data_IF_734828712405
#
_entry.id   IF_734828712405
#
_cell.length_a   1.000
_cell.length_b   1.000
_cell.length_c   1.000
_cell.angle_alpha   90.00
_cell.angle_beta   90.00
_cell.angle_gamma   90.00
#
_symmetry.space_group_name_H-M   'P 1'
#
loop_
_entity.id
_entity.type
_entity.pdbx_description
1 polymer ?
#
# COMPACT_ATOMS: atom_id res chain seq x y z
N UNK A 1 -81.12 -18.52 20.64
CA UNK A 1 -80.31 -18.77 20.92
C UNK A 1 -79.60 -18.75 19.71
N UNK A 2 -78.15 -17.97 20.26
CA UNK A 2 -76.85 -17.58 19.49
C UNK A 2 -75.64 -18.26 19.71
N UNK A 3 -75.04 -19.44 18.55
CA UNK A 3 -73.93 -19.96 19.07
C UNK A 3 -72.96 -18.36 18.67
N UNK A 4 -72.59 -18.08 19.39
CA UNK A 4 -70.93 -17.28 18.84
C UNK A 4 -69.85 -18.18 18.85
N UNK A 5 -69.10 -18.66 17.51
CA UNK A 5 -67.97 -18.88 17.16
C UNK A 5 -66.74 -18.27 17.70
N UNK A 6 -66.23 -18.39 18.39
CA UNK A 6 -64.69 -17.99 18.91
C UNK A 6 -64.11 -18.03 17.53
N UNK A 7 -63.18 -17.42 16.61
CA UNK A 7 -61.80 -17.71 15.88
C UNK A 7 -60.75 -17.54 16.51
N UNK A 8 -60.00 -18.16 17.14
CA UNK A 8 -58.77 -18.04 17.78
C UNK A 8 -57.46 -18.53 16.46
N UNK A 9 -57.32 -16.33 16.24
CA UNK A 9 -56.35 -16.25 15.18
C UNK A 9 -54.99 -16.96 15.79
N UNK A 10 -54.20 -17.83 15.37
CA UNK A 10 -53.02 -18.22 15.87
C UNK A 10 -51.67 -17.20 14.82
N UNK A 11 -51.37 -16.40 15.87
CA UNK A 11 -50.36 -15.32 15.23
C UNK A 11 -48.82 -16.88 15.12
N UNK A 12 -48.56 -16.85 14.08
CA UNK A 12 -47.38 -17.65 13.45
C UNK A 12 -46.23 -16.58 13.67
N UNK A 13 -45.44 -16.34 14.98
CA UNK A 13 -44.41 -15.07 14.41
C UNK A 13 -43.20 -16.26 13.87
N UNK A 14 -43.08 -15.83 12.59
CA UNK A 14 -41.76 -16.14 11.82
C UNK A 14 -40.16 -15.68 12.82
N UNK A 15 -39.33 -16.67 13.09
CA UNK A 15 -37.97 -16.35 13.39
C UNK A 15 -37.28 -15.19 12.26
N UNK A 16 -37.30 -13.99 12.51
CA UNK A 16 -36.54 -13.01 11.64
C UNK A 16 -34.95 -13.55 11.69
N UNK A 17 -34.55 -14.27 11.21
CA UNK A 17 -33.25 -14.63 10.84
C UNK A 17 -32.43 -13.04 10.06
N UNK A 18 -32.18 -12.37 11.48
CA UNK A 18 -30.81 -11.54 10.97
C UNK A 18 -29.74 -12.18 10.86
N UNK A 19 -29.87 -11.67 8.85
CA UNK A 19 -28.52 -11.97 8.55
C UNK A 19 -27.40 -11.28 9.06
N UNK A 20 -26.41 -11.08 9.51
CA UNK A 20 -25.43 -10.60 10.41
C UNK A 20 -24.88 -10.12 8.71
N UNK A 21 -24.80 -8.89 8.50
CA UNK A 21 -23.45 -8.31 7.74
C UNK A 21 -22.45 -8.72 8.00
N UNK A 22 -21.72 -9.66 7.60
CA UNK A 22 -20.50 -9.45 7.88
C UNK A 22 -19.72 -8.14 7.37
N UNK A 23 -19.61 -7.11 7.94
CA UNK A 23 -18.64 -5.55 7.51
C UNK A 23 -17.72 -6.38 7.28
N UNK A 24 -16.94 -6.33 5.54
CA UNK A 24 -15.33 -6.88 5.59
C UNK A 24 -14.65 -5.54 6.58
N UNK A 25 -13.56 -6.23 7.15
CA UNK A 25 -12.21 -5.25 7.26
C UNK A 25 -12.16 -4.33 6.54
N UNK A 26 -11.97 -2.99 6.83
CA UNK A 26 -11.71 -2.33 5.45
C UNK A 26 -10.63 -1.09 5.74
N UNK A 27 -9.33 -1.59 5.21
CA UNK A 27 -7.91 -1.31 4.87
C UNK A 27 -7.75 -0.31 3.88
N UNK A 28 -6.69 0.85 4.42
CA UNK A 28 -5.91 2.00 3.63
C UNK A 28 -4.45 1.01 3.97
N UNK A 29 -4.09 1.12 2.33
CA UNK A 29 -2.92 0.25 2.47
C UNK A 29 -1.98 1.66 1.24
N UNK A 30 -1.12 1.78 1.43
CA UNK A 30 -0.14 2.13 1.14
C UNK A 30 0.45 0.99 -0.67
N UNK A 31 0.29 2.24 -1.86
CA UNK A 31 0.57 2.02 -3.15
C UNK A 31 1.85 0.31 -3.79
N UNK A 32 2.47 0.77 -3.20
CA UNK A 32 3.57 -0.57 -2.73
C UNK A 32 2.89 -1.53 -2.32
N UNK A 33 2.11 -2.12 -1.56
CA UNK A 33 1.77 -2.80 -0.73
C UNK A 33 1.06 -4.17 -2.13
N UNK A 34 0.32 -3.04 -3.12
CA UNK A 34 -0.62 -3.85 -4.18
C UNK A 34 -0.21 -4.73 -5.14
N UNK A 35 1.21 -5.19 -4.62
CA UNK A 35 1.54 -6.33 -5.18
C UNK A 35 1.57 -7.86 -4.86
N UNK A 36 1.56 -7.56 -2.86
CA UNK A 36 1.90 -8.02 -2.13
C UNK A 36 0.81 -8.49 -1.17
N UNK A 37 -0.06 -7.81 -0.68
CA UNK A 37 -1.14 -7.91 -0.05
C UNK A 37 -2.42 -8.41 0.02
N UNK A 38 -2.98 -8.71 -1.48
CA UNK A 38 -3.71 -9.35 -1.95
C UNK A 38 -3.65 -10.80 -1.27
N UNK A 39 -2.42 -11.31 -1.68
CA UNK A 39 -2.13 -12.71 -1.15
C UNK A 39 -1.90 -13.06 -0.07
N UNK A 40 -2.07 -11.86 1.06
CA UNK A 40 -2.36 -11.99 2.55
C UNK A 40 -3.31 -11.97 3.04
N UNK A 41 -3.97 -11.28 2.46
CA UNK A 41 -5.59 -10.98 2.69
C UNK A 41 -6.40 -12.08 2.08
N UNK A 42 -5.94 -12.99 1.32
CA UNK A 42 -6.87 -14.76 0.99
C UNK A 42 -6.46 -15.45 1.91
N UNK A 43 -4.93 -15.62 2.66
CA UNK A 43 -5.02 -16.32 3.83
C UNK A 43 -5.23 -16.18 4.92
N UNK A 44 -5.73 -14.56 5.29
CA UNK A 44 -6.15 -14.43 6.12
C UNK A 44 -7.62 -14.66 6.58
N UNK A 45 -8.11 -14.23 5.45
CA UNK A 45 -9.74 -14.59 5.02
C UNK A 45 -9.54 -16.14 5.39
N UNK A 46 -9.19 -16.79 4.66
CA UNK A 46 -9.09 -18.78 4.92
C UNK A 46 -8.68 -19.12 6.36
N UNK A 47 -8.03 -18.37 7.19
CA UNK A 47 -7.57 -18.74 8.41
C UNK A 47 -9.05 -18.47 9.18
N UNK A 48 -9.49 -17.49 8.99
CA UNK A 48 -10.48 -16.67 10.09
C UNK A 48 -11.97 -16.15 9.99
N UNK A 49 -12.44 -16.77 8.53
CA UNK A 49 -13.51 -16.27 7.63
C UNK A 49 -14.01 -15.11 7.81
N UNK A 50 -12.98 -14.34 7.76
CA UNK A 50 -13.14 -12.72 7.76
C UNK A 50 -13.07 -11.87 6.68
N UNK A 51 -14.13 -11.20 6.05
CA UNK A 51 -14.02 -10.96 4.41
C UNK A 51 -12.54 -9.16 5.06
N UNK A 52 -12.21 -8.77 4.35
CA UNK A 52 -11.26 -7.85 3.78
C UNK A 52 -11.33 -7.22 2.66
N UNK A 53 -11.60 -6.04 2.13
CA UNK A 53 -11.52 -5.04 1.52
C UNK A 53 -10.24 -3.56 2.04
N UNK A 54 -9.30 -4.05 0.81
CA UNK A 54 -8.38 -3.36 0.78
C UNK A 54 -8.22 -2.28 -0.33
N UNK A 55 -8.41 -0.79 -0.01
CA UNK A 55 -8.13 0.28 -1.03
C UNK A 55 -6.77 0.77 -0.95
N UNK A 56 -6.70 1.00 -2.36
CA UNK A 56 -4.52 1.55 -2.70
C UNK A 56 -4.36 2.79 -3.06
N UNK A 57 -3.44 3.74 -2.68
CA UNK A 57 -3.32 4.71 -2.73
C UNK A 57 -2.09 5.51 -2.36
N UNK A 58 -1.68 6.62 -2.17
CA UNK A 58 -0.36 7.65 -1.53
C UNK A 58 -0.78 7.28 -0.46
N UNK A 59 0.53 7.52 0.24
CA UNK A 59 0.02 7.44 1.50
C UNK A 59 -0.55 8.78 2.29
N UNK A 60 0.20 9.73 1.75
CA UNK A 60 -0.92 10.96 2.24
C UNK A 60 -2.36 11.47 1.40
N UNK A 61 -2.61 10.38 0.41
CA UNK A 61 -4.37 10.55 0.44
C UNK A 61 -5.26 9.55 1.28
N UNK A 62 -4.55 8.13 1.73
CA UNK A 62 -5.34 7.85 2.46
C UNK A 62 -5.04 8.44 3.94
N UNK A 63 -3.98 9.11 4.31
CA UNK A 63 -4.48 9.71 5.58
C UNK A 63 -5.54 10.79 5.56
N UNK A 64 -5.30 11.49 4.62
CA UNK A 64 -6.20 12.07 4.24
C UNK A 64 -7.33 11.92 4.35
N UNK A 65 -8.13 11.12 3.29
CA UNK A 65 -8.98 9.96 3.35
C UNK A 65 -9.83 9.84 4.86
N UNK A 66 -8.94 9.44 5.62
CA UNK A 66 -9.04 8.88 7.19
C UNK A 66 -9.31 9.96 7.75
N UNK A 67 -8.71 11.33 8.02
CA UNK A 67 -8.79 12.53 8.83
C UNK A 67 -9.75 12.92 8.44
N UNK A 68 -10.54 13.24 7.24
CA UNK A 68 -12.04 13.20 6.82
C UNK A 68 -13.23 12.54 6.66
N UNK A 69 -12.97 11.41 7.74
CA UNK A 69 -13.78 10.09 7.92
C UNK A 69 -13.80 9.06 6.96
N UNK A 70 -12.86 8.79 6.32
CA UNK A 70 -13.18 7.71 5.39
C UNK A 70 -12.91 6.30 6.28
N UNK A 71 -13.99 5.24 6.07
CA UNK A 71 -14.33 4.25 6.28
C UNK A 71 -13.51 3.08 7.02
N UNK A 72 -12.30 3.83 7.34
CA UNK A 72 -11.05 2.48 7.05
C UNK A 72 -11.05 2.08 8.45
N UNK A 73 -10.78 0.98 8.85
CA UNK A 73 -10.21 0.61 10.15
C UNK A 73 -9.01 0.41 11.09
N UNK A 74 -8.02 -0.21 9.60
CA UNK A 74 -6.51 -0.20 9.12
C UNK A 74 -6.14 0.82 8.51
N UNK A 75 -4.74 0.95 8.70
CA UNK A 75 -3.98 1.86 7.96
C UNK A 75 -2.78 1.25 7.72
N UNK A 76 -2.06 1.21 6.82
CA UNK A 76 -1.14 0.37 6.56
C UNK A 76 0.01 1.41 5.30
N UNK A 77 1.03 2.64 5.88
CA UNK A 77 1.48 3.62 5.60
C UNK A 77 2.94 2.89 5.37
N UNK A 78 3.53 3.59 3.84
CA UNK A 78 5.01 3.50 3.65
C UNK A 78 5.69 4.32 4.17
N UNK A 79 5.16 4.74 5.13
CA UNK A 79 6.47 5.27 6.44
C UNK A 79 5.18 5.72 7.32
N UNK A 80 6.33 6.46 8.67
CA UNK A 80 5.56 6.23 10.13
C UNK A 80 4.98 8.03 9.78
N UNK A 81 5.35 8.97 8.91
CA UNK A 81 4.94 10.06 9.38
C UNK A 81 3.26 10.37 9.13
N UNK A 82 2.68 9.83 8.49
CA UNK A 82 1.52 9.46 7.85
C UNK A 82 0.67 9.31 9.18
N UNK A 83 0.89 7.78 9.31
CA UNK A 83 -0.01 7.65 10.80
C UNK A 83 0.40 8.40 11.72
N UNK A 84 1.35 8.78 12.29
CA UNK A 84 1.75 9.88 13.01
C UNK A 84 0.48 10.88 13.03
N UNK A 85 0.46 11.57 11.69
CA UNK A 85 -0.67 12.70 11.82
C UNK A 85 -2.30 11.88 12.02
N UNK A 86 -2.47 10.81 11.75
CA UNK A 86 -3.89 10.16 12.09
C UNK A 86 -3.41 9.57 14.01
N UNK A 87 -2.69 9.28 14.48
CA UNK A 87 -2.69 9.79 15.92
C UNK A 87 -2.74 10.95 16.55
N UNK A 88 -2.36 12.06 16.32
CA UNK A 88 -1.85 13.38 16.67
C UNK A 88 -3.66 14.20 16.21
N UNK A 89 -4.17 13.28 15.67
CA UNK A 89 -5.74 13.92 15.25
C UNK A 89 -6.72 13.01 16.27
N UNK A 90 -6.30 12.43 16.98
CA UNK A 90 -6.79 11.84 18.03
C UNK A 90 -7.79 10.34 17.44
N UNK A 91 -7.46 9.91 16.05
CA UNK A 91 -8.24 9.10 15.39
C UNK A 91 -7.61 7.49 15.56
N UNK A 92 -6.64 6.98 15.76
CA UNK A 92 -5.77 5.95 16.44
C UNK A 92 -5.88 5.50 17.44
N UNK A 93 -5.91 3.98 18.37
CA UNK A 93 -6.12 3.58 19.20
C UNK A 93 -4.76 3.44 19.64
N UNK A 94 -4.11 3.81 19.12
CA UNK A 94 -2.68 3.56 19.75
C UNK A 94 -1.03 4.83 19.58
N UNK A 95 -0.78 5.25 20.71
CA UNK A 95 0.17 6.37 21.05
C UNK A 95 1.44 6.22 19.55
N UNK A 96 1.59 5.47 19.21
CA UNK A 96 2.28 5.51 18.18
C UNK A 96 2.54 4.27 17.10
N UNK A 97 2.89 4.92 15.44
CA UNK A 97 2.80 4.25 14.62
C UNK A 97 3.45 2.17 15.42
N UNK A 98 3.01 1.45 14.50
CA UNK A 98 3.53 -0.06 14.68
C UNK A 98 4.41 -0.15 13.43
N UNK A 99 5.63 -0.06 13.51
CA UNK A 99 6.69 -0.55 12.16
C UNK A 99 6.29 -1.96 11.57
N UNK A 100 5.71 -1.93 10.63
CA UNK A 100 5.73 -3.44 10.26
C UNK A 100 6.67 -3.93 8.82
N UNK A 101 7.22 -3.20 8.48
CA UNK A 101 8.04 -3.33 7.24
C UNK A 101 9.21 -2.60 6.93
N UNK A 102 10.73 -2.64 6.18
CA UNK A 102 10.53 -1.63 5.20
C UNK A 102 11.02 -2.04 3.64
N UNK A 103 10.59 -0.80 3.02
CA UNK A 103 10.60 -0.83 1.50
C UNK A 103 11.94 -0.83 1.28
N UNK A 104 12.16 -1.36 -0.05
CA UNK A 104 13.42 -0.82 -1.08
C UNK A 104 13.03 -0.56 -2.35
N UNK A 105 13.71 1.25 -2.45
CA UNK A 105 13.79 1.63 -4.03
C UNK A 105 14.78 1.48 -4.64
N UNK A 106 13.97 0.76 -5.88
CA UNK A 106 15.04 0.11 -6.94
C UNK A 106 14.56 1.50 -8.22
N UNK A 107 15.66 1.45 -9.35
CA UNK A 107 15.36 1.35 -10.76
C UNK A 107 14.97 0.40 -11.56
N UNK A 108 13.86 0.63 -12.47
CA UNK A 108 13.58 -0.11 -13.12
C UNK A 108 13.03 0.39 -14.63
N UNK A 109 13.49 -0.75 -15.92
CA UNK A 109 13.58 -0.16 -16.78
C UNK A 109 12.79 -1.55 -17.66
N UNK A 110 12.07 -1.28 -18.67
CA UNK A 110 11.95 -2.53 -19.68
C UNK A 110 13.00 -3.03 -20.34
N UNK A 111 13.04 -4.03 -20.73
CA UNK A 111 13.95 -4.72 -21.65
C UNK A 111 14.37 -3.89 -23.01
N UNK A 112 13.52 -3.67 -23.77
CA UNK A 112 13.72 -2.68 -24.80
C UNK A 112 13.67 -1.08 -24.39
N UNK A 113 14.16 -0.66 -23.42
CA UNK A 113 14.56 0.62 -22.93
C UNK A 113 15.95 1.43 -23.93
N UNK A 114 15.68 2.46 -23.85
CA UNK A 114 16.69 3.16 -24.98
C UNK A 114 18.15 3.15 -23.85
N UNK A 115 18.03 2.68 -22.57
CA UNK A 115 19.08 3.05 -21.58
C UNK A 115 19.61 1.82 -20.93
N UNK A 116 19.45 0.71 -21.61
CA UNK A 116 20.33 -0.50 -21.55
C UNK A 116 21.59 -1.02 -22.16
N UNK A 117 22.45 -1.23 -21.19
CA UNK A 117 22.03 -2.27 -19.92
C UNK A 117 21.67 -0.97 -18.81
N UNK A 118 20.74 -1.97 -18.24
CA UNK A 118 20.18 -0.51 -17.21
C UNK A 118 21.74 -0.76 -15.57
N UNK A 119 21.69 0.34 -15.85
CA UNK A 119 22.30 0.44 -14.13
C UNK A 119 22.18 2.21 -13.69
N UNK A 120 22.64 2.35 -12.34
CA UNK A 120 22.63 3.57 -11.97
C UNK A 120 23.11 4.84 -12.76
N UNK A 121 23.90 4.50 -13.53
CA UNK A 121 24.65 5.61 -14.67
C UNK A 121 23.71 5.54 -15.94
N UNK A 122 23.06 5.01 -15.84
CA UNK A 122 21.79 5.05 -16.94
C UNK A 122 21.04 6.08 -17.11
N UNK A 123 20.93 6.90 -15.64
CA UNK A 123 20.29 8.07 -15.49
C UNK A 123 21.03 9.40 -15.78
N UNK A 124 22.52 8.91 -16.15
CA UNK A 124 23.58 10.09 -16.67
C UNK A 124 23.35 9.39 -18.68
N UNK A 125 22.71 8.65 -19.09
CA UNK A 125 22.92 8.13 -20.39
C UNK A 125 21.95 9.58 -21.11
N UNK A 126 22.70 9.89 -22.15
CA UNK A 126 22.29 10.95 -23.24
C UNK A 126 20.59 10.31 -24.23
N UNK A 127 20.63 9.07 -23.88
CA UNK A 127 19.50 8.72 -24.97
C UNK A 127 18.18 8.58 -23.71
N UNK A 128 18.49 8.67 -22.65
CA UNK A 128 17.43 9.06 -21.11
C UNK A 128 16.57 10.33 -21.80
N UNK A 129 15.33 10.29 -22.03
CA UNK A 129 14.51 11.17 -22.00
C UNK A 129 13.46 11.58 -21.02
N UNK A 130 12.93 10.75 -20.57
CA UNK A 130 12.04 10.27 -19.06
C UNK A 130 12.04 9.17 -18.08
N UNK A 131 11.91 10.22 -16.92
CA UNK A 131 11.88 8.85 -15.55
C UNK A 131 10.68 9.15 -14.85
N UNK A 132 10.03 8.22 -14.84
CA UNK A 132 9.08 7.73 -13.43
C UNK A 132 8.74 8.06 -12.33
N UNK A 133 8.68 8.85 -11.14
CA UNK A 133 9.11 9.60 -10.38
C UNK A 133 7.69 9.00 -9.35
N UNK A 134 7.41 8.91 -8.18
CA UNK A 134 5.99 9.07 -7.12
C UNK A 134 6.09 10.85 -6.52
N UNK A 135 5.19 11.13 -6.16
CA UNK A 135 5.21 12.70 -6.35
C UNK A 135 5.28 12.55 -4.51
N UNK A 136 6.86 13.15 -4.44
CA UNK A 136 7.46 13.45 -3.50
C UNK A 136 6.67 14.04 -1.89
N UNK A 137 5.76 14.80 -2.88
CA UNK A 137 4.60 15.20 -1.27
C UNK A 137 3.55 14.52 -1.05
N UNK A 138 3.26 13.40 -1.49
CA UNK A 138 2.25 12.70 -1.37
C UNK A 138 2.70 11.13 -1.02
N UNK A 139 3.95 10.69 -1.75
CA UNK A 139 4.14 9.32 -1.51
C UNK A 139 5.86 9.25 -1.23
N UNK A 140 6.04 8.21 0.34
CA UNK A 140 7.33 8.07 0.79
C UNK A 140 8.22 7.79 -0.49
N UNK A 141 8.46 6.92 -1.25
CA UNK A 141 9.24 6.42 -1.91
C UNK A 141 9.38 7.74 -2.97
N UNK A 142 8.40 8.71 -3.14
CA UNK A 142 8.58 9.50 -4.20
C UNK A 142 9.35 10.56 -3.19
N UNK A 143 9.71 10.94 -1.78
CA UNK A 143 10.60 11.14 -1.16
C UNK A 143 11.39 10.82 -1.37
N UNK A 144 12.16 9.24 -1.06
CA UNK A 144 13.40 8.87 -1.23
C UNK A 144 13.71 8.87 -2.70
N UNK A 145 13.06 8.81 -3.99
CA UNK A 145 13.60 8.98 -5.21
C UNK A 145 14.08 10.78 -5.68
N UNK A 146 13.53 11.45 -4.73
CA UNK A 146 13.77 12.74 -4.70
C UNK A 146 15.22 12.94 -4.11
N UNK A 147 15.42 12.24 -3.06
CA UNK A 147 16.22 12.74 -2.13
C UNK A 147 17.55 11.40 -2.75
N UNK A 148 17.38 10.74 -3.11
CA UNK A 148 18.43 9.82 -3.85
C UNK A 148 19.00 10.57 -5.19
N UNK A 149 18.07 11.30 -6.04
CA UNK A 149 18.55 12.02 -7.18
C UNK A 149 19.22 13.36 -6.80
N UNK A 150 18.99 13.97 -5.78
CA UNK A 150 19.53 14.87 -4.85
C UNK A 150 21.26 14.58 -4.72
N UNK A 151 21.26 13.34 -4.00
CA UNK A 151 22.51 12.93 -3.19
C UNK A 151 23.56 12.65 -4.54
N UNK A 152 22.80 12.40 -5.28
CA UNK A 152 23.19 11.54 -6.95
C UNK A 152 23.63 12.91 -7.82
N UNK A 153 23.71 14.12 -6.92
CA UNK A 153 23.86 15.02 -7.97
C UNK A 153 22.76 15.39 -9.62
N UNK A 154 21.88 14.07 -9.27
CA UNK A 154 21.06 14.25 -10.58
C UNK A 154 19.73 15.19 -11.05
N UNK A 155 19.54 15.86 -9.58
CA UNK A 155 18.09 16.63 -9.34
C UNK A 155 17.71 17.50 -10.30
N UNK A 156 18.55 18.68 -10.67
CA UNK A 156 18.66 19.35 -11.40
C UNK A 156 18.56 18.99 -12.73
N UNK A 157 19.08 18.22 -13.05
CA UNK A 157 19.34 17.79 -14.61
C UNK A 157 18.53 16.97 -15.13
N UNK A 158 17.50 16.22 -14.75
CA UNK A 158 16.18 15.14 -14.86
C UNK A 158 15.11 16.19 -14.68
N UNK A 159 15.18 16.99 -14.06
CA UNK A 159 13.86 18.08 -13.64
C UNK A 159 12.90 17.83 -14.87
N UNK A 160 13.29 18.30 -16.19
CA UNK A 160 12.56 18.37 -17.08
C UNK A 160 12.23 17.30 -17.57
N UNK A 161 13.07 15.97 -17.28
CA UNK A 161 12.50 14.51 -17.72
C UNK A 161 12.16 13.62 -16.73
N UNK A 162 11.29 14.20 -15.49
CA UNK A 162 10.50 13.66 -14.41
C UNK A 162 9.11 13.48 -14.92
N UNK A 163 8.68 12.79 -15.01
CA UNK A 163 7.57 12.13 -15.24
C UNK A 163 6.40 11.71 -13.86
N UNK A 164 5.68 12.82 -12.96
CA UNK A 164 5.29 12.66 -11.91
C UNK A 164 3.99 11.67 -11.66
N UNK A 165 4.15 10.40 -11.26
CA UNK A 165 3.05 10.16 -10.61
C UNK A 165 2.29 10.22 -9.31
N UNK A 166 1.20 9.95 -9.34
CA UNK A 166 0.02 10.02 -7.96
C UNK A 166 0.94 9.10 -7.06
N UNK A 167 1.68 8.15 -6.86
CA UNK A 167 1.54 7.15 -6.38
C UNK A 167 3.05 6.17 -6.91
N UNK A 168 3.47 5.32 -6.46
CA UNK A 168 4.96 4.30 -6.54
C UNK A 168 4.00 3.29 -7.32
N UNK A 169 2.91 3.19 -7.34
CA UNK A 169 2.05 1.84 -8.57
C UNK A 169 2.12 2.42 -10.08
N UNK A 170 1.69 3.74 -9.65
CA UNK A 170 1.36 4.55 -11.02
C UNK A 170 2.89 4.74 -11.64
N UNK A 171 4.04 5.10 -10.92
CA UNK A 171 5.05 5.34 -11.40
C UNK A 171 5.68 3.92 -12.07
N UNK A 172 5.27 2.55 -11.88
CA UNK A 172 5.85 1.45 -12.27
C UNK A 172 5.19 1.27 -13.72
N UNK A 173 3.81 1.71 -13.27
CA UNK A 173 2.90 1.37 -14.68
C UNK A 173 3.23 2.31 -15.99
N UNK A 174 3.98 3.41 -15.65
CA UNK A 174 4.65 4.42 -16.17
C UNK A 174 5.53 3.83 -16.95
N UNK A 175 6.64 3.51 -16.27
CA UNK A 175 7.42 2.72 -16.57
C UNK A 175 7.07 1.18 -17.72
N UNK A 176 6.65 0.52 -17.07
CA UNK A 176 6.24 -0.80 -17.71
C UNK A 176 5.65 -0.57 -19.30
N UNK A 177 4.65 0.62 -19.62
CA UNK A 177 3.71 1.00 -20.41
C UNK A 177 4.75 1.43 -21.29
N UNK A 178 5.65 2.24 -20.77
CA UNK A 178 6.56 2.97 -21.82
C UNK A 178 6.13 4.27 -22.16
N UNK A 179 5.79 5.39 -20.89
CA UNK A 179 5.16 6.13 -21.02
C UNK A 179 6.60 7.26 -19.75
N UNK A 180 7.27 6.18 -19.75
CA UNK A 180 8.78 6.45 -18.81
C UNK A 180 9.67 5.42 -19.11
N UNK A 181 10.99 6.05 -19.98
CA UNK A 181 12.38 5.06 -20.53
C UNK A 181 12.73 4.20 -19.19
N UNK A 182 12.78 4.77 -17.65
CA UNK A 182 13.39 3.89 -16.78
C UNK A 182 12.21 4.57 -15.84
N UNK A 183 12.02 3.99 -13.90
CA UNK A 183 11.34 4.47 -13.03
C UNK A 183 11.54 4.07 -12.17
N UNK A 184 11.79 4.85 -10.96
CA UNK A 184 12.02 4.46 -9.53
C UNK A 184 10.74 4.18 -8.83
N UNK A 185 10.70 2.79 -8.77
CA UNK A 185 9.69 1.96 -8.61
C UNK A 185 10.08 1.36 -6.81
N UNK A 186 8.76 0.54 -6.31
CA UNK A 186 9.07 -0.53 -5.34
C UNK A 186 9.65 -1.73 -6.02
N UNK A 187 10.63 -2.19 -4.79
CA UNK A 187 10.86 -3.45 -4.80
C UNK A 187 9.51 -4.70 -5.34
N UNK A 188 8.74 -4.29 -4.54
CA UNK A 188 7.20 -5.82 -4.32
C UNK A 188 7.20 -5.08 -5.93
N UNK A 189 6.80 -4.25 -6.63
CA UNK A 189 6.28 -3.92 -7.94
C UNK A 189 7.26 -4.67 -8.97
N UNK A 190 8.69 -4.70 -8.68
CA UNK A 190 9.50 -4.97 -9.67
C UNK A 190 9.78 -6.40 -9.27
N UNK A 191 9.54 -7.12 -8.23
CA UNK A 191 9.65 -8.95 -7.84
C UNK A 191 8.52 -9.28 -8.99
N UNK A 192 7.25 -8.57 -9.32
CA UNK A 192 6.10 -9.23 -9.71
C UNK A 192 6.63 -10.27 -11.34
N UNK A 193 5.67 -11.38 -11.21
CA UNK A 193 6.06 -11.91 -12.48
C UNK A 193 6.17 -10.99 -14.00
N UNK A 194 4.93 -10.12 -13.70
CA UNK A 194 5.11 -8.93 -15.11
C UNK A 194 6.12 -8.60 -15.00
N UNK A 195 6.85 -7.55 -14.18
CA UNK A 195 7.45 -6.47 -14.14
C UNK A 195 9.26 -7.58 -14.57
N UNK A 196 9.05 -8.51 -13.75
CA UNK A 196 10.42 -9.51 -13.65
C UNK A 196 10.54 -9.93 -15.11
N UNK A 197 9.18 -10.74 -15.87
CA UNK A 197 9.96 -10.92 -17.07
C UNK A 197 9.51 -9.71 -18.08
N UNK A 198 9.09 -8.38 -18.21
CA UNK A 198 9.23 -7.51 -19.38
C UNK A 198 10.90 -6.55 -18.68
N UNK A 199 11.30 -6.58 -17.96
CA UNK A 199 11.96 -5.56 -17.56
C UNK A 199 13.05 -5.98 -16.54
N UNK A 200 14.15 -5.10 -15.68
CA UNK A 200 14.87 -5.20 -15.13
C UNK A 200 15.52 -4.20 -14.02
N UNK A 201 15.99 -4.29 -13.07
CA UNK A 201 15.88 -3.44 -11.97
C UNK A 201 17.13 -3.33 -11.37
N UNK A 202 17.80 -2.16 -11.04
CA UNK A 202 19.08 -2.26 -9.94
C UNK A 202 18.41 -1.78 -8.73
N UNK A 203 18.94 -1.84 -7.40
CA UNK A 203 18.56 -1.93 -6.30
C UNK A 203 19.43 -0.14 -6.30
N UNK A 204 18.48 0.97 -5.71
CA UNK A 204 19.04 2.42 -5.15
C UNK A 204 20.11 1.87 -3.79
N UNK A 205 21.08 2.47 -3.76
CA UNK A 205 22.00 2.36 -2.20
C UNK A 205 21.30 3.28 -1.88
N UNK A 206 20.71 2.10 -0.27
CA UNK A 206 20.06 2.27 1.10
C UNK A 206 20.75 3.60 1.78
N UNK A 207 22.07 4.00 1.48
CA UNK A 207 22.46 5.26 2.11
C UNK A 207 22.38 6.42 1.34
N UNK A 208 21.28 6.30 -0.16
CA UNK A 208 21.24 7.47 -1.22
C UNK A 208 19.85 8.05 -0.92
N UNK A 209 19.20 7.44 0.22
CA UNK A 209 17.38 7.89 0.55
C UNK A 209 17.20 7.12 2.29
N UNK A 210 16.33 8.37 2.80
CA UNK A 210 16.48 7.88 4.19
C UNK A 210 15.43 6.96 4.15
N UNK A 211 15.10 5.53 5.27
CA UNK A 211 14.81 4.65 5.37
C UNK A 211 13.03 4.47 4.85
N UNK A 212 12.57 3.73 4.37
CA UNK A 212 11.38 3.52 4.03
C UNK A 212 10.49 2.97 5.26
N UNK A 213 10.93 3.19 6.03
CA UNK A 213 10.15 2.45 7.47
C UNK A 213 8.64 2.88 7.38
N UNK A 214 7.84 1.42 6.97
CA UNK A 214 6.76 1.44 7.21
C UNK A 214 6.45 1.43 8.00
N UNK A 215 4.66 1.99 8.46
CA UNK A 215 4.00 2.11 9.62
C UNK A 215 2.46 1.68 9.28
N UNK A 216 1.40 0.90 10.67
CA UNK A 216 0.32 0.68 11.22
C UNK A 216 0.18 1.42 12.03
N UNK A 217 -1.67 1.74 11.81
CA UNK A 217 -2.73 2.14 13.18
C UNK A 217 -3.36 1.60 12.79
N UNK A 218 -4.26 1.19 13.61
CA UNK A 218 -5.98 0.85 13.83
C UNK A 218 -6.76 2.39 13.91
N UNK A 219 -7.85 2.20 13.43
CA UNK A 219 -7.84 3.57 13.49
C UNK A 219 -9.40 3.11 14.70
N UNK A 220 -9.12 3.85 15.50
CA UNK A 220 -10.11 4.39 17.00
C UNK A 220 -11.75 4.02 16.37
N UNK A 221 -12.17 4.42 15.76
CA UNK A 221 -13.96 4.57 15.52
C UNK A 221 -13.80 3.50 14.41
N UNK A 222 -13.02 2.79 13.95
CA UNK A 222 -13.59 1.63 12.76
C UNK A 222 -14.43 0.67 13.29
N UNK A 223 -15.45 0.20 12.56
CA UNK A 223 -16.72 -0.53 12.68
C UNK A 223 -15.71 -1.95 13.55
N UNK A 224 -14.89 -2.29 12.48
CA UNK A 224 -14.14 -3.54 12.92
C UNK A 224 -12.50 -3.33 13.12
N UNK A 225 -12.50 -2.52 14.48
CA UNK A 225 -11.11 -2.37 15.28
C UNK A 225 -10.41 -3.41 15.92
N UNK A 226 -11.55 -4.76 16.34
CA UNK A 226 -11.06 -6.02 16.89
C UNK A 226 -10.17 -7.09 15.44
N UNK A 227 -10.96 -6.69 14.60
CA UNK A 227 -10.42 -7.14 13.05
C UNK A 227 -9.26 -7.06 12.39
N UNK A 228 -9.09 -5.56 12.65
CA UNK A 228 -7.95 -4.51 12.24
C UNK A 228 -7.34 -4.83 13.13
N UNK A 229 -6.96 -4.79 14.13
CA UNK A 229 -5.75 -5.77 15.51
C UNK A 229 -5.47 -7.49 15.02
N UNK A 230 -6.39 -7.78 14.63
CA UNK A 230 -6.08 -9.39 14.45
C UNK A 230 -5.52 -9.82 12.88
N UNK A 231 -6.10 -8.82 12.11
CA UNK A 231 -5.36 -8.39 10.76
C UNK A 231 -3.57 -7.83 10.80
N UNK A 232 -3.46 -6.84 11.77
CA UNK A 232 -2.29 -6.34 11.82
C UNK A 232 -1.01 -7.09 13.30
N UNK A 233 -1.83 -7.91 13.91
CA UNK A 233 -1.20 -9.59 14.50
C UNK A 233 -0.74 -10.52 13.31
N UNK A 234 -1.77 -10.60 12.66
CA UNK A 234 -1.30 -11.65 11.62
C UNK A 234 -0.15 -11.00 10.66
N UNK A 235 -0.01 -9.83 10.32
CA UNK A 235 0.62 -9.43 9.42
C UNK A 235 2.30 -9.13 9.87
N UNK A 236 2.58 -9.26 11.44
CA UNK A 236 3.79 -9.14 12.24
C UNK A 236 3.90 -10.76 12.36
N UNK A 237 3.22 -11.56 12.61
CA UNK A 237 3.60 -12.48 12.82
C UNK A 237 4.90 -13.24 11.54
N UNK A 238 5.88 -14.57 12.33
CA UNK A 238 7.14 -14.49 11.66
C UNK A 238 7.38 -15.11 10.50
N UNK A 239 6.11 -15.88 9.97
CA UNK A 239 5.70 -16.25 8.59
C UNK A 239 5.13 -15.64 7.89
N UNK A 240 4.36 -14.13 8.46
CA UNK A 240 4.47 -13.71 7.09
C UNK A 240 5.32 -12.56 7.10
N UNK A 241 6.15 -12.09 8.04
CA UNK A 241 7.04 -11.49 7.79
C UNK A 241 8.46 -11.68 6.81
N UNK A 242 8.30 -13.50 6.77
CA UNK A 242 9.33 -13.85 6.13
C UNK A 242 8.43 -13.91 4.68
N UNK A 243 7.47 -13.85 4.36
CA UNK A 243 6.51 -13.77 3.29
C UNK A 243 7.03 -12.56 2.37
N UNK A 244 6.74 -11.37 3.28
CA UNK A 244 6.84 -9.89 3.10
C UNK A 244 8.79 -9.72 2.69
N UNK A 245 9.22 -10.26 3.33
CA UNK A 245 10.91 -10.14 2.82
C UNK A 245 10.78 -10.71 1.66
N UNK A 246 10.83 -12.11 1.41
CA UNK A 246 10.51 -12.77 -0.16
C UNK A 246 9.94 -11.99 -0.72
N UNK A 247 9.00 -11.02 -0.59
CA UNK A 247 8.45 -10.20 -1.71
C UNK A 247 9.20 -8.67 -1.82
N UNK A 248 10.05 -8.64 -1.12
CA UNK A 248 10.83 -7.23 -0.84
C UNK A 248 10.73 -6.22 -0.02
N UNK A 249 9.84 -6.47 0.83
CA UNK A 249 9.51 -5.94 2.02
C UNK A 249 10.65 -6.26 3.50
N UNK A 250 11.39 -6.01 3.84
CA UNK A 250 12.80 -6.41 4.64
C UNK A 250 11.92 -5.86 5.94
N UNK A 251 12.69 -6.78 7.07
CA UNK A 251 12.04 -6.29 8.55
C UNK A 251 12.73 -4.81 8.33
N UNK A 252 11.53 -4.15 9.88
CA UNK A 252 11.70 -2.65 10.12
C UNK A 252 12.90 -2.61 10.74
#
# INVERSE_FOLDING_TARGET
>A
MFRRRFLILLLLAAPSCFAQQSTSLKIAAAADLQPVLPALIDQFEKQTNKKVDASYASSATLATQILNGGPFSLFLSADLSFPQKVIDAGLADSAQPVPYARGTLVLWARNDSPVQPLSIDSLRSPSLRTVAVANAEHAPYGRAAKAALEKMGLAEALKGKLVVAENIAQAAQYADSGNADVGFISLTSALTPRLGSSGKYVEIPEDDYPPILQGAVVIKHGADAAEAHQFLDFLLSPPIRKQLAERGLKAP
#
